data_IF_559837038931
#
_entry.id   IF_559837038931
#
_cell.length_a   1.000
_cell.length_b   1.000
_cell.length_c   1.000
_cell.angle_alpha   90.00
_cell.angle_beta   90.00
_cell.angle_gamma   90.00
#
_symmetry.space_group_name_H-M   'P 1'
#
loop_
_entity.id
_entity.type
_entity.pdbx_description
1 polymer ?
#
# COMPACT_ATOMS: atom_id res chain seq x y z
N UNK A 1 -60.02 26.91 17.16
CA UNK A 1 -59.07 26.96 16.47
C UNK A 1 -57.58 26.41 17.37
N UNK A 2 -57.53 26.73 18.78
CA UNK A 2 -56.28 25.93 19.54
C UNK A 2 -56.58 24.80 19.90
N UNK A 3 -57.36 24.04 19.38
CA UNK A 3 -57.56 22.42 19.48
C UNK A 3 -57.10 21.94 18.19
N UNK A 4 -57.46 22.57 17.07
CA UNK A 4 -56.98 21.74 15.75
C UNK A 4 -55.31 22.68 15.34
N UNK A 5 -54.87 23.39 15.82
CA UNK A 5 -53.31 23.25 15.89
C UNK A 5 -52.61 22.93 16.63
N UNK A 6 -53.41 21.72 17.61
CA UNK A 6 -52.60 20.79 18.81
C UNK A 6 -53.19 19.51 17.99
N UNK A 7 -54.05 19.33 17.29
CA UNK A 7 -53.87 17.99 16.47
C UNK A 7 -53.03 17.98 14.92
N UNK A 8 -52.89 19.64 14.62
CA UNK A 8 -52.20 19.58 13.38
C UNK A 8 -50.53 19.01 13.75
N UNK A 9 -50.01 19.90 15.49
CA UNK A 9 -48.47 19.27 15.13
C UNK A 9 -48.75 17.78 15.76
N UNK A 10 -49.67 17.07 16.69
CA UNK A 10 -49.64 15.78 16.76
C UNK A 10 -49.29 15.12 15.30
N UNK A 11 -50.65 15.30 14.41
CA UNK A 11 -50.14 14.57 13.30
C UNK A 11 -48.69 14.42 12.87
N UNK A 12 -48.28 16.22 12.50
CA UNK A 12 -47.01 16.26 11.75
C UNK A 12 -45.66 15.67 12.82
N UNK A 13 -45.78 15.46 14.53
CA UNK A 13 -44.88 14.84 15.22
C UNK A 13 -44.94 13.25 15.07
N UNK A 14 -46.08 12.71 14.67
CA UNK A 14 -46.18 11.22 14.25
C UNK A 14 -45.96 10.67 12.79
N UNK A 15 -46.23 11.95 11.75
CA UNK A 15 -45.25 11.62 10.63
C UNK A 15 -43.97 11.49 10.56
N UNK A 16 -43.20 12.71 11.57
CA UNK A 16 -41.87 12.60 11.34
C UNK A 16 -41.28 11.20 12.32
N UNK A 17 -41.72 10.89 13.15
CA UNK A 17 -41.37 9.81 14.08
C UNK A 17 -41.09 8.67 13.23
N UNK A 18 -42.35 8.63 12.36
CA UNK A 18 -42.63 7.36 11.16
C UNK A 18 -41.35 7.39 10.16
N UNK A 19 -41.04 8.33 9.31
CA UNK A 19 -40.36 8.43 8.46
C UNK A 19 -39.21 8.31 8.91
N UNK A 20 -38.51 8.58 10.31
CA UNK A 20 -37.33 8.01 11.02
C UNK A 20 -36.95 6.85 11.04
N UNK A 21 -37.84 6.24 11.45
CA UNK A 21 -38.66 4.63 11.86
C UNK A 21 -38.19 3.89 10.49
N UNK A 22 -38.87 4.25 9.71
CA UNK A 22 -38.56 3.80 8.10
C UNK A 22 -37.02 4.00 7.52
N UNK A 23 -36.60 4.62 7.46
CA UNK A 23 -34.98 4.75 6.86
C UNK A 23 -33.94 4.58 8.00
N UNK A 24 -34.16 4.49 9.32
CA UNK A 24 -33.33 3.48 9.80
C UNK A 24 -33.12 2.27 9.62
N UNK A 25 -34.30 1.50 8.85
CA UNK A 25 -33.76 -0.06 8.54
C UNK A 25 -33.30 -0.41 7.09
N UNK A 26 -32.15 0.77 6.75
CA UNK A 26 -31.50 0.59 5.53
C UNK A 26 -30.25 -0.40 5.81
N UNK A 27 -30.47 -1.90 5.42
CA UNK A 27 -29.37 -2.38 5.40
C UNK A 27 -28.38 -1.92 4.73
N UNK A 28 -26.99 -1.06 5.03
CA UNK A 28 -26.09 -0.74 4.76
C UNK A 28 -25.14 -2.13 4.10
N UNK A 29 -25.57 -2.70 3.29
CA UNK A 29 -24.16 -3.56 2.71
C UNK A 29 -23.03 -2.91 2.68
N UNK A 30 -21.97 -3.18 3.40
CA UNK A 30 -20.77 -2.72 3.60
C UNK A 30 -19.87 -3.11 2.60
N UNK A 31 -19.54 -2.23 1.96
CA UNK A 31 -18.52 -2.15 0.65
C UNK A 31 -16.96 -2.15 1.09
N UNK A 32 -16.83 -3.70 2.33
CA UNK A 32 -15.60 -4.25 2.43
C UNK A 32 -14.36 -3.29 1.54
N UNK A 33 -13.61 -2.54 1.92
CA UNK A 33 -12.44 -1.92 1.32
C UNK A 33 -11.72 -3.44 1.23
N UNK A 34 -11.20 -3.61 -0.05
CA UNK A 34 -10.62 -4.89 -0.37
C UNK A 34 -9.06 -4.23 -0.54
N UNK A 35 -8.42 -4.05 0.65
CA UNK A 35 -7.28 -3.49 0.59
C UNK A 35 -5.95 -5.14 0.11
N UNK A 36 -6.30 -5.06 -1.04
CA UNK A 36 -5.84 -6.34 -1.50
C UNK A 36 -4.27 -5.88 -2.35
N UNK A 37 -3.12 -5.47 -1.71
CA UNK A 37 -1.80 -5.11 -2.13
C UNK A 37 -2.12 -6.43 -3.14
N UNK A 38 -2.32 -6.44 -4.24
CA UNK A 38 -2.40 -7.06 -5.94
C UNK A 38 -0.85 -7.88 -5.97
N UNK A 39 0.18 -7.51 -4.96
CA UNK A 39 1.61 -8.10 -5.29
C UNK A 39 1.58 -9.81 -4.14
N UNK A 40 1.03 -10.24 -3.02
CA UNK A 40 0.64 -11.03 -2.48
C UNK A 40 -0.09 -12.74 -2.95
N UNK A 41 -1.07 -12.42 -3.93
CA UNK A 41 -0.99 -13.34 -4.64
C UNK A 41 -0.65 -13.91 -6.17
N UNK A 42 0.70 -13.11 -6.33
CA UNK A 42 1.78 -13.40 -7.51
C UNK A 42 2.52 -14.52 -6.81
N UNK A 43 2.46 -15.61 -7.57
CA UNK A 43 3.38 -16.71 -7.00
C UNK A 43 4.62 -16.02 -8.21
N UNK A 44 5.54 -16.00 -7.33
CA UNK A 44 6.82 -15.68 -7.89
C UNK A 44 7.43 -17.25 -8.96
N UNK A 45 7.92 -17.01 -9.67
CA UNK A 45 8.65 -18.22 -10.19
C UNK A 45 10.01 -18.43 -9.60
N UNK A 46 9.98 -19.61 -9.25
CA UNK A 46 11.34 -19.98 -8.76
C UNK A 46 12.71 -19.48 -8.79
N UNK A 47 13.40 -18.44 -8.36
CA UNK A 47 14.74 -18.40 -9.22
C UNK A 47 15.57 -19.51 -9.44
N UNK A 48 15.79 -19.17 -10.87
CA UNK A 48 16.72 -20.26 -11.93
C UNK A 48 18.26 -19.46 -11.96
N UNK A 49 18.85 -20.21 -11.75
CA UNK A 49 20.77 -20.12 -12.47
C UNK A 49 20.44 -20.26 -13.84
N UNK A 50 20.67 -19.14 -14.80
CA UNK A 50 20.79 -19.20 -15.75
C UNK A 50 22.20 -19.68 -16.50
N UNK A 51 22.34 -19.50 -17.64
CA UNK A 51 23.51 -19.98 -18.27
C UNK A 51 24.67 -19.12 -18.06
N UNK A 52 24.62 -17.73 -18.09
CA UNK A 52 24.90 -16.45 -17.79
C UNK A 52 25.15 -15.94 -16.78
N UNK A 53 24.63 -16.49 -15.53
CA UNK A 53 25.19 -16.33 -14.48
C UNK A 53 26.35 -17.24 -14.16
N UNK A 54 27.07 -18.13 -14.63
CA UNK A 54 27.69 -19.31 -13.96
C UNK A 54 29.08 -19.73 -15.41
N UNK A 55 28.61 -18.97 -16.70
CA UNK A 55 29.66 -19.08 -17.45
C UNK A 55 30.55 -18.25 -17.56
N UNK A 56 31.95 -18.49 -17.37
CA UNK A 56 32.98 -17.55 -17.45
C UNK A 56 33.13 -16.61 -18.62
N UNK A 57 33.07 -17.13 -19.99
CA UNK A 57 33.06 -16.23 -20.74
C UNK A 57 32.03 -15.04 -20.97
N UNK A 58 30.85 -15.19 -19.81
CA UNK A 58 30.16 -13.99 -20.29
C UNK A 58 30.68 -12.81 -19.08
N UNK A 59 31.52 -13.28 -18.45
CA UNK A 59 32.42 -12.03 -17.61
C UNK A 59 33.72 -11.85 -18.37
N UNK A 60 34.54 -13.07 -18.71
CA UNK A 60 35.66 -12.88 -19.22
C UNK A 60 36.07 -11.77 -20.43
N UNK A 61 35.08 -11.35 -21.45
CA UNK A 61 35.07 -10.72 -22.58
C UNK A 61 34.64 -9.60 -22.07
N UNK A 62 34.65 -8.97 -20.79
CA UNK A 62 34.89 -7.68 -20.61
C UNK A 62 36.02 -7.34 -19.83
N UNK A 63 37.00 -8.53 -19.87
CA UNK A 63 38.65 -7.85 -20.07
C UNK A 63 39.63 -8.50 -20.63
N UNK A 64 39.24 -9.14 -22.14
CA UNK A 64 40.16 -9.43 -22.93
C UNK A 64 39.20 -8.29 -24.16
N UNK A 65 38.14 -7.52 -24.41
CA UNK A 65 37.54 -6.35 -24.99
C UNK A 65 38.00 -4.97 -24.66
N UNK A 66 38.49 -4.31 -23.92
CA UNK A 66 38.98 -3.19 -23.80
C UNK A 66 38.42 -2.16 -25.19
N UNK A 67 37.40 -2.78 -25.68
CA UNK A 67 36.29 -1.89 -26.42
C UNK A 67 35.63 -1.32 -24.89
N UNK A 68 35.87 -0.44 -24.20
CA UNK A 68 35.14 0.53 -23.86
C UNK A 68 34.24 0.96 -25.18
N UNK A 69 33.01 0.19 -25.13
CA UNK A 69 31.76 1.19 -26.41
C UNK A 69 32.16 2.53 -25.57
N UNK A 70 32.57 3.35 -25.98
CA UNK A 70 31.94 4.87 -25.76
C UNK A 70 30.39 4.28 -25.17
N UNK A 71 30.02 3.92 -24.45
CA UNK A 71 28.51 4.11 -24.04
C UNK A 71 28.81 5.53 -23.60
N UNK A 72 28.32 6.24 -24.64
CA UNK A 72 27.19 7.74 -24.55
C UNK A 72 26.27 7.22 -23.91
N UNK A 73 26.03 6.50 -22.86
CA UNK A 73 24.75 6.79 -22.07
C UNK A 73 24.93 8.41 -21.55
N UNK A 74 23.77 8.74 -21.91
CA UNK A 74 23.15 10.24 -21.76
C UNK A 74 24.05 10.48 -20.01
N UNK A 75 24.70 11.70 -19.83
CA UNK A 75 24.67 11.87 -18.41
C UNK A 75 23.48 11.59 -17.80
N UNK A 76 23.51 10.98 -16.93
CA UNK A 76 22.58 11.02 -15.81
C UNK A 76 22.35 11.99 -15.29
N UNK A 77 21.05 12.79 -15.67
CA UNK A 77 20.61 13.86 -15.28
C UNK A 77 19.26 13.73 -14.43
N UNK A 78 19.00 14.52 -13.40
CA UNK A 78 17.83 14.26 -12.59
C UNK A 78 16.71 15.00 -13.60
N UNK A 79 15.99 14.38 -14.17
CA UNK A 79 14.62 14.48 -14.69
C UNK A 79 13.64 15.36 -14.06
N UNK A 80 12.99 16.63 -14.52
CA UNK A 80 12.10 17.57 -13.55
C UNK A 80 11.34 16.54 -12.94
N UNK A 81 10.77 15.37 -13.59
CA UNK A 81 9.34 14.98 -13.07
C UNK A 81 9.50 14.47 -11.35
N UNK A 82 10.98 14.11 -11.33
CA UNK A 82 11.49 13.68 -10.24
C UNK A 82 11.79 14.43 -8.94
N UNK A 83 11.37 15.79 -9.77
CA UNK A 83 11.78 17.10 -8.62
C UNK A 83 10.35 17.44 -8.06
N UNK A 84 9.50 17.00 -8.96
CA UNK A 84 7.90 17.25 -9.27
C UNK A 84 7.36 16.44 -7.77
N UNK A 85 7.37 17.33 -6.77
CA UNK A 85 6.72 17.19 -5.28
C UNK A 85 5.44 16.12 -5.51
N UNK A 86 4.51 16.87 -6.64
CA UNK A 86 3.00 16.93 -7.11
C UNK A 86 2.92 15.26 -7.54
N UNK A 87 4.23 14.99 -8.02
CA UNK A 87 4.25 13.82 -9.19
C UNK A 87 4.18 12.31 -7.43
N UNK A 88 4.90 12.60 -6.72
CA UNK A 88 4.98 11.83 -6.08
C UNK A 88 4.09 11.29 -4.73
N UNK A 89 2.78 12.57 -4.91
CA UNK A 89 1.85 12.00 -3.93
C UNK A 89 1.78 11.89 -2.87
N UNK A 90 2.32 12.94 -2.24
CA UNK A 90 3.05 13.29 -0.54
C UNK A 90 1.57 12.76 0.60
N UNK A 91 0.89 11.95 0.43
CA UNK A 91 0.03 11.14 1.37
C UNK A 91 0.80 10.16 1.96
N UNK A 92 1.74 9.77 1.34
CA UNK A 92 2.53 8.47 2.01
C UNK A 92 3.59 8.73 2.67
N UNK A 93 3.89 10.42 3.26
CA UNK A 93 4.83 10.90 3.71
C UNK A 93 4.34 11.59 5.29
N UNK A 94 2.99 11.38 5.38
CA UNK A 94 2.22 12.15 6.24
C UNK A 94 2.69 10.61 7.28
N UNK A 95 3.85 10.45 7.42
CA UNK A 95 4.31 9.73 8.72
C UNK A 95 3.13 10.24 9.88
N UNK A 96 2.48 9.41 10.27
CA UNK A 96 2.40 9.52 11.80
C UNK A 96 3.27 9.59 12.30
N UNK A 97 3.30 10.93 12.95
CA UNK A 97 4.90 11.34 13.66
C UNK A 97 4.70 10.37 15.42
N UNK A 98 4.82 9.68 15.40
CA UNK A 98 4.86 8.92 16.66
C UNK A 98 4.97 7.27 16.20
N UNK A 99 5.49 6.54 15.50
CA UNK A 99 5.92 5.12 15.43
C UNK A 99 6.96 4.45 16.47
N UNK A 100 6.62 4.41 17.44
CA UNK A 100 7.91 4.37 18.65
C UNK A 100 8.02 2.61 18.13
N UNK A 101 8.87 2.72 17.24
CA UNK A 101 9.51 1.31 17.40
C UNK A 101 10.49 0.53 18.59
N UNK A 102 9.96 -0.23 18.95
CA UNK A 102 10.39 -0.90 20.16
C UNK A 102 12.15 -1.46 19.61
N UNK A 103 12.73 -0.93 20.73
CA UNK A 103 14.42 -1.53 20.37
C UNK A 103 14.36 -2.48 20.39
N UNK A 104 15.06 -3.33 19.70
CA UNK A 104 14.93 -4.31 18.52
C UNK A 104 15.76 -5.27 19.69
N UNK A 105 15.01 -6.24 19.98
CA UNK A 105 15.47 -7.84 20.26
C UNK A 105 15.73 -8.63 20.24
N UNK A 106 16.98 -9.62 20.76
CA UNK A 106 17.44 -10.59 20.44
C UNK A 106 16.27 -11.78 20.69
N UNK A 107 15.35 -11.92 20.08
CA UNK A 107 14.31 -12.82 20.52
C UNK A 107 15.17 -14.71 20.83
N UNK A 108 14.38 -15.04 22.02
CA UNK A 108 14.93 -16.34 22.35
C UNK A 108 15.34 -17.86 21.18
N UNK A 109 14.42 -17.56 20.16
CA UNK A 109 14.58 -18.24 18.72
C UNK A 109 15.97 -18.00 18.12
N UNK A 110 16.26 -16.75 18.68
CA UNK A 110 17.48 -15.97 17.51
C UNK A 110 18.98 -16.75 18.01
N UNK A 111 19.16 -17.01 19.63
CA UNK A 111 20.11 -17.33 19.95
C UNK A 111 20.08 -18.55 20.71
N UNK A 112 19.18 -19.87 20.38
CA UNK A 112 18.93 -20.86 21.24
C UNK A 112 19.64 -22.12 19.93
N UNK A 113 20.82 -22.83 20.14
CA UNK A 113 21.08 -23.63 19.09
C UNK A 113 20.16 -24.41 18.76
N UNK A 114 19.50 -25.33 19.66
CA UNK A 114 18.35 -25.94 19.01
C UNK A 114 17.51 -25.79 17.95
N UNK A 115 17.63 -24.85 17.73
CA UNK A 115 16.79 -24.35 16.23
C UNK A 115 17.37 -24.09 14.72
N UNK A 116 19.23 -23.76 15.29
CA UNK A 116 19.92 -23.72 14.29
C UNK A 116 21.22 -25.01 14.11
N UNK A 117 21.27 -25.58 15.37
CA UNK A 117 21.76 -27.14 15.13
C UNK A 117 21.34 -28.77 14.50
#
# INVERSE_FOLDING_TARGET
MKTMKAQLSQIFLVTFLIAILVSGNVDAEGNEMIVVSGLENTVEPGLVVEDWMVTEDCWLTAESDFFVATDHDEDLSVEFWMLDKSKWGLAAFDYASTDHENRLELEKWMVNEMFWN
#
